data_IF_765744721131
#
_entry.id   IF_765744721131
#
_cell.length_a   1.000
_cell.length_b   1.000
_cell.length_c   1.000
_cell.angle_alpha   90.00
_cell.angle_beta   90.00
_cell.angle_gamma   90.00
#
_symmetry.space_group_name_H-M   'P 1'
#
loop_
_entity.id
_entity.type
_entity.pdbx_description
1 polymer ?
#
# COMPACT_ATOMS: atom_id res chain seq x y z
N UNK A 1 -19.91 1.01 20.03
CA UNK A 1 -20.95 -0.31 20.51
C UNK A 1 -20.33 -1.77 21.36
N UNK A 2 -19.64 -2.43 20.12
CA UNK A 2 -19.53 -3.67 20.10
C UNK A 2 -18.09 -3.73 21.33
N UNK A 3 -17.32 -2.99 21.13
CA UNK A 3 -15.87 -2.70 22.22
C UNK A 3 -16.18 -2.68 24.05
N UNK A 4 -17.43 -1.82 23.47
CA UNK A 4 -17.94 -1.43 24.85
C UNK A 4 -18.78 -2.72 25.74
N UNK A 5 -19.23 -3.72 24.91
CA UNK A 5 -20.03 -4.83 25.68
C UNK A 5 -18.70 -5.88 25.45
N UNK A 6 -17.93 -5.94 24.83
CA UNK A 6 -16.84 -7.06 25.04
C UNK A 6 -15.88 -6.84 26.57
N UNK A 7 -15.68 -5.15 26.86
CA UNK A 7 -15.23 -4.93 28.27
C UNK A 7 -16.22 -5.30 29.21
N UNK A 8 -17.35 -5.03 29.38
CA UNK A 8 -18.29 -5.32 30.35
C UNK A 8 -18.79 -6.71 30.15
N UNK A 9 -18.37 -7.73 29.06
CA UNK A 9 -18.97 -9.14 29.24
C UNK A 9 -18.04 -9.82 30.58
N UNK A 10 -18.79 -10.85 31.47
CA UNK A 10 -18.20 -11.44 32.36
C UNK A 10 -16.75 -12.11 32.13
N UNK A 11 -17.44 -13.38 31.43
CA UNK A 11 -15.82 -14.04 30.81
C UNK A 11 -14.86 -13.07 30.54
N UNK A 12 -15.04 -12.15 29.57
CA UNK A 12 -13.96 -11.07 29.16
C UNK A 12 -12.99 -10.36 30.80
N UNK A 13 -13.82 -10.10 31.15
CA UNK A 13 -13.20 -9.47 32.93
C UNK A 13 -12.80 -10.37 33.58
N UNK A 14 -13.19 -11.84 33.95
CA UNK A 14 -12.62 -12.69 34.40
C UNK A 14 -11.22 -12.98 33.60
N UNK A 15 -11.12 -13.14 32.51
CA UNK A 15 -9.82 -13.11 31.56
C UNK A 15 -9.04 -12.26 31.99
N UNK A 16 -9.58 -10.84 31.83
CA UNK A 16 -8.14 -10.00 32.76
C UNK A 16 -7.77 -9.69 33.67
N UNK A 17 -8.88 -9.93 34.90
CA UNK A 17 -8.78 -10.35 36.19
C UNK A 17 -7.11 -11.38 36.21
N UNK A 18 -7.48 -12.56 35.40
CA UNK A 18 -6.78 -13.61 35.47
C UNK A 18 -4.89 -13.19 35.29
N UNK A 19 -4.94 -11.87 33.87
CA UNK A 19 -3.40 -11.39 33.87
C UNK A 19 -3.29 -9.97 34.32
N UNK A 20 -3.73 -9.84 35.60
CA UNK A 20 -3.63 -8.81 36.48
C UNK A 20 -4.33 -7.38 36.14
N UNK A 21 -5.28 -7.42 34.80
CA UNK A 21 -6.06 -6.22 34.25
C UNK A 21 -7.20 -5.83 35.20
N UNK A 22 -7.49 -4.98 36.16
CA UNK A 22 -8.30 -4.61 37.04
C UNK A 22 -9.28 -3.25 36.24
N UNK A 23 -8.94 -2.78 35.17
CA UNK A 23 -9.41 -1.68 34.38
C UNK A 23 -9.73 -2.11 33.58
N UNK A 24 -10.82 -2.53 32.68
CA UNK A 24 -11.19 -2.85 31.33
C UNK A 24 -11.49 -2.14 30.09
N UNK A 25 -11.58 -0.64 30.61
CA UNK A 25 -11.59 0.36 30.22
C UNK A 25 -10.28 0.81 29.47
N UNK A 26 -9.22 0.56 30.07
CA UNK A 26 -8.38 0.67 29.54
C UNK A 26 -7.85 -0.04 28.56
N UNK A 27 -8.16 -1.20 28.42
CA UNK A 27 -8.05 -2.16 27.05
C UNK A 27 -8.77 -1.50 25.65
N UNK A 28 -7.78 -1.90 24.96
CA UNK A 28 -8.24 -1.08 23.22
C UNK A 28 -8.25 -2.48 22.52
N UNK A 29 -9.32 -2.47 21.83
CA UNK A 29 -9.99 -4.14 21.12
C UNK A 29 -9.90 -3.72 20.17
N UNK A 30 -9.56 -3.98 18.95
CA UNK A 30 -8.86 -3.86 18.02
C UNK A 30 -9.91 -5.20 17.13
N UNK A 31 -11.27 -4.62 15.98
CA UNK A 31 -11.98 -5.32 15.26
C UNK A 31 -11.14 -5.99 14.34
N UNK A 32 -10.67 -7.44 13.83
CA UNK A 32 -9.97 -7.86 12.44
C UNK A 32 -11.13 -9.04 12.07
N UNK A 33 -11.31 -8.58 10.58
CA UNK A 33 -12.27 -9.22 9.78
C UNK A 33 -11.23 -10.70 10.06
N UNK A 34 -12.61 -11.85 10.30
CA UNK A 34 -12.04 -13.33 10.03
C UNK A 34 -12.61 -14.09 8.82
N UNK A 35 -11.73 -14.68 8.44
CA UNK A 35 -12.32 -15.34 7.01
C UNK A 35 -12.35 -16.74 7.48
N UNK A 36 -13.50 -17.35 6.53
CA UNK A 36 -13.74 -18.89 7.26
C UNK A 36 -12.39 -20.14 6.83
N UNK A 37 -12.51 -20.77 8.11
CA UNK A 37 -11.16 -21.35 8.24
C UNK A 37 -11.99 -23.29 7.75
N UNK A 38 -12.67 -22.82 7.87
CA UNK A 38 -13.84 -24.37 7.52
C UNK A 38 -14.66 -24.95 8.82
N UNK A 39 -14.55 -23.94 9.91
CA UNK A 39 -15.21 -24.40 11.06
C UNK A 39 -16.74 -24.23 10.68
N UNK A 40 -17.44 -25.20 10.93
CA UNK A 40 -19.15 -24.95 10.61
C UNK A 40 -19.98 -24.23 11.03
N UNK A 41 -19.63 -23.57 12.79
CA UNK A 41 -19.75 -22.65 13.63
C UNK A 41 -19.89 -21.10 12.82
N UNK A 42 -18.64 -21.24 11.95
CA UNK A 42 -18.30 -20.18 11.38
C UNK A 42 -19.02 -19.71 9.95
N UNK A 43 -19.68 -20.80 9.02
CA UNK A 43 -20.20 -20.89 8.62
C UNK A 43 -21.61 -19.53 7.85
N UNK A 44 -21.78 -18.58 7.21
CA UNK A 44 -22.58 -18.08 6.70
C UNK A 44 -22.66 -16.36 7.58
N UNK A 45 -21.61 -16.86 8.28
CA UNK A 45 -21.72 -15.79 9.52
C UNK A 45 -20.41 -14.11 8.88
N UNK A 46 -20.43 -13.35 9.60
CA UNK A 46 -19.70 -12.38 9.13
C UNK A 46 -18.93 -11.96 10.58
N UNK A 47 -18.08 -12.21 10.71
CA UNK A 47 -17.57 -12.39 12.06
C UNK A 47 -16.17 -11.69 11.54
N UNK A 48 -15.53 -10.80 13.33
CA UNK A 48 -14.33 -10.67 13.71
C UNK A 48 -14.05 -10.75 15.06
N UNK A 49 -12.52 -10.77 15.13
CA UNK A 49 -11.94 -11.06 16.06
C UNK A 49 -11.44 -9.53 16.78
N UNK A 50 -11.47 -9.83 18.07
CA UNK A 50 -10.88 -8.03 19.01
C UNK A 50 -9.49 -8.78 19.19
N UNK A 51 -8.67 -7.93 18.84
CA UNK A 51 -7.15 -7.92 19.35
C UNK A 51 -7.29 -6.99 20.35
N UNK A 52 -6.26 -7.80 21.41
CA UNK A 52 -6.25 -6.71 22.31
C UNK A 52 -4.86 -5.97 22.85
N UNK A 53 -5.25 -5.04 23.23
CA UNK A 53 -3.92 -4.74 23.96
C UNK A 53 -4.32 -3.59 25.62
N UNK A 54 -3.38 -3.14 26.30
CA UNK A 54 -3.68 -2.45 27.59
C UNK A 54 -2.61 -1.23 27.23
N UNK A 55 -3.36 0.28 27.68
CA UNK A 55 -2.79 0.82 28.01
C UNK A 55 -2.66 1.39 29.56
N UNK A 56 -1.70 1.82 29.88
CA UNK A 56 -1.25 2.21 31.67
C UNK A 56 -2.44 3.77 32.07
N UNK A 57 -2.81 4.27 31.04
CA UNK A 57 -3.42 5.55 31.40
C UNK A 57 -4.27 5.47 30.09
N UNK A 58 -5.52 6.42 30.16
CA UNK A 58 -6.51 7.04 28.93
C UNK A 58 -5.22 7.39 27.68
N UNK A 59 -4.19 7.88 27.88
CA UNK A 59 -3.28 8.19 26.59
C UNK A 59 -2.32 8.13 26.55
N UNK A 60 -2.18 7.07 26.51
CA UNK A 60 -0.63 5.89 26.51
C UNK A 60 -1.07 5.21 25.35
N UNK A 61 -0.01 4.72 24.65
CA UNK A 61 0.14 3.85 23.29
C UNK A 61 -0.48 2.40 23.86
N UNK A 62 -1.37 1.84 23.33
CA UNK A 62 -1.74 0.63 23.84
C UNK A 62 -0.53 -0.39 22.78
N UNK A 63 -0.55 -0.12 21.90
CA UNK A 63 0.18 -1.25 21.25
C UNK A 63 1.79 -1.20 21.74
N UNK A 64 1.78 -1.06 22.80
CA UNK A 64 3.20 -1.53 23.21
C UNK A 64 3.28 -2.65 24.07
N UNK A 65 1.53 -2.70 24.52
CA UNK A 65 1.45 -3.96 24.94
C UNK A 65 0.48 -4.77 24.89
N UNK A 66 0.71 -5.43 24.07
CA UNK A 66 -0.41 -6.98 23.66
C UNK A 66 -0.72 -7.56 24.87
N UNK A 67 -2.13 -7.50 24.77
CA UNK A 67 -2.63 -8.81 26.08
C UNK A 67 -2.69 -10.16 24.94
N UNK A 68 -1.57 -11.16 24.71
CA UNK A 68 -1.91 -12.37 24.58
C UNK A 68 -2.67 -13.51 25.07
N UNK A 69 -2.99 -14.31 24.34
CA UNK A 69 -4.37 -15.50 24.25
C UNK A 69 -5.44 -15.18 24.69
N UNK A 70 -5.66 -13.92 24.20
CA UNK A 70 -7.22 -13.29 24.47
C UNK A 70 -7.82 -12.95 23.62
N UNK A 71 -8.85 -13.45 22.91
CA UNK A 71 -9.54 -13.01 21.55
C UNK A 71 -11.20 -13.15 21.66
N UNK A 72 -11.91 -11.84 21.88
CA UNK A 72 -13.33 -11.98 21.68
C UNK A 72 -13.56 -12.27 20.17
N UNK A 73 -14.69 -13.22 19.83
CA UNK A 73 -15.15 -13.41 18.55
C UNK A 73 -16.29 -12.84 18.00
N UNK A 74 -16.57 -11.90 17.41
CA UNK A 74 -17.75 -11.32 17.14
C UNK A 74 -18.82 -11.77 16.42
N UNK A 75 -20.02 -11.72 16.07
CA UNK A 75 -20.69 -11.73 14.83
C UNK A 75 -21.20 -10.56 14.74
N UNK A 76 -20.94 -9.56 13.68
CA UNK A 76 -20.79 -8.35 13.26
C UNK A 76 -22.67 -8.27 12.41
N UNK A 77 -23.22 -9.04 12.01
CA UNK A 77 -24.49 -9.19 11.71
C UNK A 77 -25.58 -8.92 12.27
N UNK A 78 -25.47 -9.39 13.55
CA UNK A 78 -25.91 -9.64 15.19
C UNK A 78 -25.61 -8.33 16.17
N UNK A 79 -24.22 -8.05 16.15
CA UNK A 79 -23.13 -7.27 16.93
C UNK A 79 -23.57 -8.24 18.72
N UNK A 80 -23.22 -9.65 18.33
CA UNK A 80 -23.05 -9.90 19.61
C UNK A 80 -21.65 -11.04 19.49
N UNK A 81 -21.32 -11.22 20.99
CA UNK A 81 -20.02 -11.65 21.31
C UNK A 81 -20.49 -13.41 20.85
N UNK A 82 -20.11 -13.92 20.18
CA UNK A 82 -19.93 -15.31 19.89
C UNK A 82 -18.63 -16.25 21.05
N UNK A 83 -17.51 -15.90 21.12
CA UNK A 83 -16.92 -16.39 22.14
C UNK A 83 -16.49 -15.99 22.72
N UNK A 84 -15.60 -16.23 24.42
CA UNK A 84 -14.22 -15.37 24.62
C UNK A 84 -13.13 -16.51 24.50
N UNK A 85 -12.23 -16.62 23.58
CA UNK A 85 -11.23 -17.51 23.12
C UNK A 85 -10.30 -17.14 24.22
N UNK A 86 -9.80 -17.71 25.53
CA UNK A 86 -9.04 -17.75 26.35
C UNK A 86 -7.58 -19.28 26.38
N UNK A 87 -6.44 -18.30 25.51
CA UNK A 87 -5.26 -19.40 25.81
C UNK A 87 -4.26 -19.80 26.79
N UNK A 88 -5.21 -18.74 27.76
CA UNK A 88 -3.84 -18.94 28.91
C UNK A 88 -2.73 -17.79 28.86
N UNK A 89 -2.74 -17.53 30.18
CA UNK A 89 -2.19 -15.91 30.19
C UNK A 89 -0.30 -16.06 30.14
N UNK A 90 0.11 -14.75 29.16
CA UNK A 90 1.48 -14.73 29.02
C UNK A 90 0.86 -13.15 29.73
N UNK A 91 2.79 -12.93 30.27
CA UNK A 91 2.45 -11.74 30.97
C UNK A 91 2.93 -10.27 30.60
N UNK A 92 1.63 -9.36 30.42
CA UNK A 92 2.16 -7.85 29.90
C UNK A 92 4.01 -7.82 29.68
N UNK A 93 3.77 -7.09 28.34
CA UNK A 93 5.29 -6.52 28.42
C UNK A 93 5.42 -5.33 29.26
N UNK A 94 6.73 -5.51 29.66
CA UNK A 94 6.76 -4.05 30.80
C UNK A 94 7.39 -3.02 29.76
N UNK A 95 7.40 -2.80 28.78
CA UNK A 95 7.86 -2.01 27.79
C UNK A 95 7.08 -0.41 28.27
N UNK A 96 7.65 0.72 28.11
CA UNK A 96 6.74 1.85 27.79
C UNK A 96 5.61 2.37 26.61
N UNK A 97 7.30 2.23 25.32
CA UNK A 97 6.62 2.30 24.06
C UNK A 97 5.40 3.34 23.16
N UNK A 98 5.73 4.93 24.28
CA UNK A 98 4.99 5.85 24.00
C UNK A 98 5.63 6.79 22.75
N UNK A 99 4.83 6.97 22.10
CA UNK A 99 6.00 8.10 20.67
C UNK A 99 5.46 8.90 20.81
N UNK A 100 4.62 9.73 21.53
CA UNK A 100 3.92 11.03 21.33
C UNK A 100 4.98 11.79 21.85
N UNK A 101 5.02 13.44 21.62
CA UNK A 101 6.40 14.40 21.84
C UNK A 101 6.24 14.72 23.23
N UNK A 102 5.17 14.82 23.99
CA UNK A 102 5.12 14.63 25.14
C UNK A 102 5.54 13.81 26.55
N UNK A 103 5.93 12.64 25.97
CA UNK A 103 6.67 11.61 26.12
C UNK A 103 8.02 11.27 25.95
N UNK A 104 8.51 12.33 24.99
CA UNK A 104 9.92 12.04 24.25
C UNK A 104 10.86 13.62 24.68
N UNK A 105 11.86 13.27 25.35
CA UNK A 105 12.94 14.28 26.00
C UNK A 105 14.17 13.93 24.38
N UNK A 106 14.20 13.37 23.70
CA UNK A 106 15.70 13.23 23.08
C UNK A 106 15.16 13.38 21.66
N UNK A 107 14.46 14.94 21.17
CA UNK A 107 14.85 15.03 19.77
C UNK A 107 15.96 15.33 19.26
N UNK A 108 16.19 15.06 17.80
CA UNK A 108 17.27 15.32 16.79
C UNK A 108 17.30 16.63 16.70
N UNK A 109 18.66 17.28 16.92
CA UNK A 109 18.53 18.92 17.11
C UNK A 109 19.76 19.28 15.46
N UNK A 110 20.45 17.75 15.60
CA UNK A 110 21.65 18.18 14.50
C UNK A 110 21.25 18.27 12.90
N UNK A 111 19.99 18.19 13.34
CA UNK A 111 18.82 18.10 11.21
C UNK A 111 18.76 19.83 11.39
N UNK A 112 18.90 20.81 9.83
CA UNK A 112 18.70 21.81 9.33
C UNK A 112 17.73 22.33 8.92
N UNK A 113 16.95 22.80 8.99
CA UNK A 113 15.58 22.82 7.57
C UNK A 113 15.77 22.82 6.84
N UNK A 114 14.95 22.59 5.59
CA UNK A 114 15.24 22.57 3.90
C UNK A 114 13.63 23.69 4.11
N UNK A 115 13.71 24.55 3.17
CA UNK A 115 13.07 24.95 2.91
C UNK A 115 12.77 25.22 1.38
N UNK A 116 11.18 24.96 1.04
CA UNK A 116 10.66 24.65 -0.33
C UNK A 116 9.71 25.86 -0.33
N UNK A 117 10.31 26.75 -1.83
CA UNK A 117 9.44 28.16 -2.14
C UNK A 117 9.37 27.87 -3.43
N UNK A 118 8.08 28.20 -4.33
CA UNK A 118 8.20 28.65 -5.34
C UNK A 118 7.35 29.94 -5.56
N UNK A 119 8.39 30.77 -5.63
CA UNK A 119 8.05 32.69 -5.27
C UNK A 119 6.67 33.28 -6.44
N UNK A 120 6.98 31.93 -7.56
CA UNK A 120 6.08 32.60 -8.74
C UNK A 120 4.63 32.07 -8.65
N UNK A 121 4.44 30.87 -7.82
CA UNK A 121 3.25 29.83 -7.49
C UNK A 121 3.52 28.66 -8.16
N UNK A 122 2.66 27.78 -7.57
CA UNK A 122 3.30 26.05 -8.88
C UNK A 122 2.90 26.18 -9.69
N UNK A 123 3.73 25.22 -11.16
CA UNK A 123 3.68 25.25 -12.59
C UNK A 123 1.81 24.20 -12.53
N UNK A 124 0.87 23.50 -12.08
CA UNK A 124 0.38 23.53 -11.79
C UNK A 124 -1.15 24.06 -12.31
N UNK A 125 -2.18 23.70 -12.59
CA UNK A 125 -3.82 24.52 -12.55
C UNK A 125 -4.40 23.69 -12.14
N UNK A 126 -5.47 24.05 -11.25
CA UNK A 126 -6.63 22.96 -11.23
C UNK A 126 -8.08 23.66 -11.31
N UNK A 127 -8.83 22.61 -12.25
CA UNK A 127 -10.05 22.88 -12.10
C UNK A 127 -11.38 22.08 -11.75
N UNK A 128 -11.45 22.23 -10.61
CA UNK A 128 -12.35 21.52 -9.74
C UNK A 128 -11.30 19.74 -9.48
N UNK A 129 -12.01 19.23 -10.68
CA UNK A 129 -10.83 17.96 -10.42
C UNK A 129 -9.94 17.25 -11.39
N UNK A 130 -10.07 18.58 -11.86
CA UNK A 130 -9.19 18.34 -13.61
C UNK A 130 -7.71 18.94 -12.85
N UNK A 131 -6.73 18.46 -13.02
CA UNK A 131 -5.36 19.00 -12.80
C UNK A 131 -4.59 19.24 -14.52
N UNK A 132 -3.84 20.45 -14.58
CA UNK A 132 -3.18 20.28 -15.66
C UNK A 132 -1.79 20.87 -15.25
N UNK A 133 -0.90 20.29 -15.82
CA UNK A 133 0.27 20.11 -14.92
C UNK A 133 1.77 20.03 -16.41
N UNK A 134 2.25 21.04 -16.95
CA UNK A 134 2.73 20.73 -18.24
C UNK A 134 2.40 20.55 -19.06
N UNK A 135 3.15 19.06 -19.67
CA UNK A 135 2.50 18.02 -20.36
C UNK A 135 0.83 17.41 -20.45
N UNK A 136 0.92 17.13 -18.92
CA UNK A 136 0.00 16.08 -18.30
C UNK A 136 -1.37 17.13 -18.15
N UNK A 137 -2.29 16.20 -18.44
CA UNK A 137 -3.98 16.61 -17.95
C UNK A 137 -4.03 15.05 -17.29
N UNK A 138 -5.45 15.47 -16.02
CA UNK A 138 -5.80 14.59 -15.84
C UNK A 138 -7.15 14.49 -14.75
N UNK A 139 -7.80 13.59 -14.22
CA UNK A 139 -8.85 13.65 -13.16
C UNK A 139 -8.78 12.96 -12.45
N UNK A 140 -8.47 13.86 -10.98
CA UNK A 140 -8.73 13.01 -9.41
C UNK A 140 -9.73 13.08 -8.97
N UNK A 141 -9.92 11.44 -8.37
CA UNK A 141 -11.41 11.07 -7.67
C UNK A 141 -10.43 10.43 -6.62
N UNK A 142 -12.22 9.96 -5.97
CA UNK A 142 -11.57 9.13 -4.72
C UNK A 142 -12.77 8.13 -4.11
N UNK A 143 -12.65 7.13 -3.81
CA UNK A 143 -13.10 6.19 -3.18
C UNK A 143 -13.29 5.42 -2.06
N UNK A 144 -14.52 5.07 -1.14
CA UNK A 144 -14.37 4.69 -0.23
C UNK A 144 -13.30 3.27 0.50
N UNK A 145 -13.29 2.63 -1.00
CA UNK A 145 -12.94 1.49 -1.06
C UNK A 145 -11.28 1.40 -1.59
N UNK A 146 -11.23 2.32 -2.23
CA UNK A 146 -9.80 1.89 -2.87
C UNK A 146 -8.82 3.32 -2.43
N UNK A 147 -9.31 4.65 -2.35
CA UNK A 147 -8.60 5.43 -1.63
C UNK A 147 -8.57 6.86 -2.98
N UNK A 148 -7.56 7.35 -3.61
CA UNK A 148 -7.23 8.28 -4.62
C UNK A 148 -7.43 7.12 -5.80
N UNK A 149 -8.04 7.93 -6.69
CA UNK A 149 -7.63 7.02 -8.09
C UNK A 149 -7.78 8.11 -9.02
N UNK A 150 -6.92 7.73 -9.95
CA UNK A 150 -6.56 8.48 -11.26
C UNK A 150 -6.95 8.51 -12.35
N UNK A 151 -7.74 9.37 -12.93
CA UNK A 151 -8.44 9.25 -14.40
C UNK A 151 -8.29 10.07 -15.41
N UNK A 152 -8.51 9.78 -16.50
CA UNK A 152 -7.80 9.87 -17.94
C UNK A 152 -6.54 10.70 -17.87
N UNK A 153 -5.78 9.93 -18.14
CA UNK A 153 -4.71 10.48 -17.92
C UNK A 153 -4.02 10.51 -18.96
N UNK A 154 -3.53 12.01 -19.87
CA UNK A 154 -3.07 11.96 -20.79
C UNK A 154 -1.98 12.94 -20.84
N UNK A 155 -1.05 12.46 -22.12
CA UNK A 155 0.17 13.61 -22.44
C UNK A 155 0.10 14.15 -23.27
N UNK A 156 0.20 15.82 -23.31
CA UNK A 156 0.36 16.70 -24.89
C UNK A 156 1.72 16.52 -25.52
N UNK A 157 1.48 15.84 -26.44
CA UNK A 157 2.65 15.43 -27.79
C UNK A 157 2.22 15.79 -29.19
N UNK A 158 3.28 16.56 -29.79
CA UNK A 158 3.11 17.33 -31.14
C UNK A 158 1.15 18.41 -31.05
N UNK A 159 1.35 19.10 -30.49
CA UNK A 159 -0.20 19.12 -30.06
C UNK A 159 -1.91 18.64 -30.01
N UNK A 160 -1.52 17.16 -29.86
CA UNK A 160 -2.44 16.66 -29.33
C UNK A 160 -2.32 15.89 -28.04
N UNK A 161 -3.41 15.89 -27.29
CA UNK A 161 -3.43 15.44 -26.10
C UNK A 161 -3.53 13.57 -26.17
N UNK A 162 -2.33 12.80 -25.86
CA UNK A 162 -2.49 11.47 -26.23
C UNK A 162 -3.38 10.91 -24.95
N UNK A 163 -4.03 10.06 -24.97
CA UNK A 163 -4.48 9.22 -23.49
C UNK A 163 -3.49 8.05 -23.66
N UNK A 164 -3.44 8.07 -21.92
CA UNK A 164 -2.50 6.91 -21.42
C UNK A 164 -2.84 6.18 -20.39
N UNK A 165 -3.99 6.54 -19.28
CA UNK A 165 -4.40 5.96 -18.55
C UNK A 165 -6.01 6.36 -18.45
N UNK A 166 -7.26 5.76 -18.92
CA UNK A 166 -8.54 5.75 -18.60
C UNK A 166 -8.38 5.36 -16.81
N UNK A 167 -8.03 4.42 -16.00
CA UNK A 167 -8.22 4.71 -14.71
C UNK A 167 -7.13 3.91 -14.13
N UNK A 168 -6.59 4.42 -12.70
CA UNK A 168 -5.94 3.81 -12.44
C UNK A 168 -5.87 3.86 -10.73
N UNK A 169 -5.96 2.48 -9.76
CA UNK A 169 -6.03 2.59 -8.73
C UNK A 169 -5.57 1.73 -8.11
N UNK A 170 -5.19 1.95 -6.38
CA UNK A 170 -5.20 0.33 -5.72
C UNK A 170 -6.65 -0.37 -5.47
N UNK A 171 -6.31 -1.30 -5.75
CA UNK A 171 -7.80 -2.17 -5.78
C UNK A 171 -8.25 -3.08 -5.12
N UNK A 172 -7.09 -3.95 -4.71
CA UNK A 172 -7.25 -4.27 -2.95
C UNK A 172 -5.61 -4.43 -2.84
N UNK A 173 -5.57 -4.77 -1.38
CA UNK A 173 -4.55 -4.78 -0.78
C UNK A 173 -4.89 -5.91 0.46
N UNK A 174 -3.93 -6.94 0.74
CA UNK A 174 -3.72 -7.74 1.85
C UNK A 174 -2.55 -8.07 2.48
N UNK A 175 -2.96 -8.19 3.78
CA UNK A 175 -1.83 -8.32 4.67
C UNK A 175 -1.79 -9.51 5.73
N UNK A 176 -1.34 -10.97 5.00
CA UNK A 176 -1.61 -11.90 5.73
C UNK A 176 -0.11 -12.35 6.78
N UNK A 177 -0.25 -12.80 7.84
CA UNK A 177 0.59 -12.88 9.00
C UNK A 177 1.01 -14.44 8.87
N UNK A 178 2.69 -14.58 9.41
CA UNK A 178 2.84 -16.05 9.16
C UNK A 178 3.38 -17.07 10.40
N UNK A 179 2.15 -16.45 11.89
CA UNK A 179 2.44 -16.83 12.68
C UNK A 179 1.27 -17.86 13.27
N UNK A 180 1.25 -19.42 13.27
CA UNK A 180 0.28 -20.40 13.76
C UNK A 180 -0.16 -20.88 14.74
N UNK A 181 -0.33 -20.16 15.67
CA UNK A 181 -0.58 -20.25 16.71
C UNK A 181 -2.05 -19.42 16.86
N UNK A 182 -2.77 -20.12 17.99
CA UNK A 182 -4.66 -20.09 18.13
C UNK A 182 -4.63 -19.08 17.97
N UNK A 183 -4.05 -17.93 18.68
CA UNK A 183 -4.69 -16.25 18.94
C UNK A 183 -4.22 -15.81 17.29
N UNK A 184 -3.16 -16.05 16.45
CA UNK A 184 -2.68 -15.20 15.36
C UNK A 184 -3.13 -15.96 13.83
N UNK A 185 -2.89 -17.69 13.79
CA UNK A 185 -3.42 -18.14 12.85
C UNK A 185 -4.34 -17.47 11.45
N UNK A 186 -5.47 -16.65 12.19
CA UNK A 186 -6.42 -15.94 11.53
C UNK A 186 -6.14 -14.91 10.73
N UNK A 187 -4.88 -13.62 11.22
CA UNK A 187 -4.77 -13.07 10.85
C UNK A 187 -4.33 -12.28 9.19
N UNK A 188 -5.23 -12.02 8.92
CA UNK A 188 -5.04 -11.91 7.49
C UNK A 188 -6.04 -10.65 7.42
N UNK A 189 -5.63 -9.49 6.54
CA UNK A 189 -6.98 -8.62 6.52
C UNK A 189 -6.79 -8.04 4.91
N UNK A 190 -7.56 -7.10 4.65
CA UNK A 190 -8.26 -6.88 2.91
C UNK A 190 -7.93 -5.63 3.29
N UNK A 191 -7.65 -4.60 3.44
CA UNK A 191 -7.93 -3.51 4.20
C UNK A 191 -8.81 -1.98 2.44
N UNK A 192 -8.69 -2.81 1.74
CA UNK A 192 -9.64 -1.97 0.47
C UNK A 192 -10.69 -2.98 0.41
N UNK A 193 -10.73 -4.25 0.86
CA UNK A 193 -12.10 -4.65 0.14
C UNK A 193 -12.85 -5.32 1.41
N UNK A 194 -12.69 -5.28 2.69
CA UNK A 194 -13.11 -5.27 4.46
C UNK A 194 -13.02 -3.98 4.81
N UNK A 195 -12.18 -3.13 4.85
CA UNK A 195 -11.91 -2.39 6.04
C UNK A 195 -12.43 -0.71 4.81
N UNK A 196 -12.47 -0.94 3.97
CA UNK A 196 -12.14 -0.05 2.91
C UNK A 196 -11.46 1.07 3.05
N UNK A 197 -10.33 1.40 3.12
CA UNK A 197 -9.25 2.01 2.85
C UNK A 197 -9.04 3.62 3.00
N UNK A 198 -10.07 4.35 1.78
CA UNK A 198 -10.49 5.63 1.62
C UNK A 198 -11.14 6.11 2.54
N UNK A 199 -11.96 5.59 3.37
CA UNK A 199 -12.59 5.71 4.74
C UNK A 199 -11.39 6.03 6.08
N UNK A 200 -10.22 5.36 5.73
CA UNK A 200 -9.50 5.45 6.65
C UNK A 200 -8.42 6.97 6.53
N UNK A 201 -8.71 7.53 5.27
CA UNK A 201 -7.59 8.78 5.17
C UNK A 201 -7.43 9.60 5.92
N UNK A 202 -6.03 10.42 6.39
CA UNK A 202 -5.90 11.24 6.93
C UNK A 202 -5.97 12.82 6.45
N UNK A 203 -6.58 13.68 7.53
CA UNK A 203 -6.26 15.15 6.58
C UNK A 203 -4.72 15.36 7.04
N UNK A 204 -4.19 15.64 5.65
CA UNK A 204 -2.71 16.26 5.86
C UNK A 204 -2.60 17.32 6.01
N UNK A 205 -1.89 17.74 6.89
CA UNK A 205 -1.36 19.14 7.07
C UNK A 205 0.13 19.57 6.36
N UNK A 206 0.39 20.84 6.11
CA UNK A 206 1.77 21.14 5.46
C UNK A 206 2.85 21.38 6.46
N UNK A 207 3.75 21.10 6.52
CA UNK A 207 5.04 21.03 6.69
C UNK A 207 5.45 20.15 8.23
N UNK A 208 4.50 19.51 8.10
CA UNK A 208 4.38 18.01 8.63
C UNK A 208 4.29 16.60 7.59
N UNK A 209 2.89 16.69 6.58
CA UNK A 209 3.04 15.64 5.65
C UNK A 209 3.38 15.98 4.24
N UNK A 210 3.38 17.38 4.31
CA UNK A 210 3.55 17.68 2.73
C UNK A 210 5.20 19.07 3.11
N UNK A 211 5.76 18.65 1.92
CA UNK A 211 6.09 20.29 2.08
C UNK A 211 6.37 21.08 0.64
N UNK A 212 6.89 22.61 0.66
CA UNK A 212 6.27 22.96 -0.71
C UNK A 212 5.33 23.94 -0.87
N UNK A 213 4.34 24.46 -2.07
CA UNK A 213 3.11 24.97 -2.06
C UNK A 213 2.64 23.97 -3.08
N UNK A 214 1.37 23.73 -2.11
CA UNK A 214 0.57 22.33 -2.02
C UNK A 214 -1.11 22.74 -2.44
N UNK A 215 -1.65 21.92 -3.03
CA UNK A 215 -2.80 21.97 -3.35
C UNK A 215 -3.25 20.77 -2.83
N UNK A 216 -4.63 21.21 -1.56
CA UNK A 216 -5.66 19.87 -1.31
C UNK A 216 -6.85 19.84 -1.66
N UNK A 217 -7.12 18.74 -2.28
CA UNK A 217 -8.55 18.25 -2.55
C UNK A 217 -9.37 17.62 -1.04
N UNK A 218 -10.34 18.47 -0.59
CA UNK A 218 -11.44 17.50 -0.14
C UNK A 218 -12.25 16.62 -0.30
N UNK A 219 -12.98 15.73 0.44
CA UNK A 219 -13.55 14.56 -0.53
C UNK A 219 -15.24 14.37 0.38
N UNK A 220 -15.85 14.18 -0.09
CA UNK A 220 -17.48 13.65 0.26
C UNK A 220 -17.67 12.26 0.27
N UNK A 221 -17.58 11.39 1.26
CA UNK A 221 -18.19 10.05 1.23
C UNK A 221 -19.39 9.89 2.62
N UNK A 222 -19.45 8.93 2.55
CA UNK A 222 -20.53 8.38 3.02
C UNK A 222 -20.31 7.36 4.14
N UNK A 223 -21.19 8.08 5.25
CA UNK A 223 -20.96 6.91 6.75
C UNK A 223 -21.68 5.90 6.75
N UNK A 224 -21.51 5.24 7.50
CA UNK A 224 -22.25 3.17 6.76
C UNK A 224 -24.26 3.70 7.44
N UNK A 225 -24.49 4.86 7.64
CA UNK A 225 -25.87 5.16 7.87
C UNK A 225 -26.05 5.81 6.72
N UNK A 226 -25.34 6.26 4.99
CA UNK A 226 -25.79 7.19 4.46
C UNK A 226 -25.64 8.68 4.56
N UNK A 227 -25.07 8.68 6.25
CA UNK A 227 -24.81 10.35 6.05
C UNK A 227 -23.70 11.12 5.47
N UNK A 228 -23.40 12.20 4.77
CA UNK A 228 -22.36 12.65 4.43
C UNK A 228 -21.40 12.74 5.46
N UNK A 229 -19.94 12.24 5.08
CA UNK A 229 -18.83 12.23 5.84
C UNK A 229 -17.81 13.24 4.59
N UNK A 230 -17.26 14.53 4.96
CA UNK A 230 -16.59 15.39 4.60
C UNK A 230 -15.55 15.12 5.55
N UNK A 231 -14.30 14.97 4.37
CA UNK A 231 -12.58 14.61 4.93
C UNK A 231 -12.18 15.94 4.25
N UNK A 232 -11.46 17.05 5.12
CA UNK A 232 -10.65 18.05 3.94
C UNK A 232 -9.10 17.54 4.04
N UNK A 233 -8.72 18.03 2.80
CA UNK A 233 -7.01 18.01 3.09
C UNK A 233 -6.56 16.33 2.91
N UNK A 234 -8.00 15.33 2.05
CA UNK A 234 -7.41 14.27 2.36
C UNK A 234 -6.19 13.89 0.91
N UNK A 235 -6.43 14.80 0.04
CA UNK A 235 -5.35 14.22 -0.86
C UNK A 235 -4.49 15.32 -1.31
N UNK A 236 -2.95 15.69 -1.24
CA UNK A 236 -2.07 16.02 -1.27
C UNK A 236 -1.22 16.39 -2.74
N UNK A 237 -1.48 17.38 -3.17
CA UNK A 237 -0.87 17.52 -4.89
C UNK A 237 0.13 19.02 -4.50
N UNK A 238 1.55 18.37 -4.95
CA UNK A 238 2.55 19.49 -5.18
C UNK A 238 3.65 19.06 -6.10
N UNK A 239 4.79 20.05 -5.98
CA UNK A 239 5.76 19.73 -6.76
C UNK A 239 7.12 19.45 -6.11
N UNK A 240 7.86 18.39 -6.79
CA UNK A 240 9.00 18.42 -6.40
C UNK A 240 10.34 18.76 -7.28
N UNK A 241 11.62 19.12 -6.96
CA UNK A 241 12.85 18.73 -7.38
C UNK A 241 13.46 17.74 -7.37
N UNK A 242 13.52 16.67 -8.64
CA UNK A 242 14.00 15.35 -8.95
C UNK A 242 15.54 15.50 -9.40
N UNK A 243 16.21 16.06 -9.32
CA UNK A 243 17.31 16.35 -9.38
C UNK A 243 17.78 16.51 -11.19
N UNK A 244 18.77 15.83 -11.27
CA UNK A 244 18.82 15.78 -13.03
C UNK A 244 18.00 14.90 -13.77
N UNK A 245 17.62 15.44 -14.68
CA UNK A 245 16.62 14.62 -15.75
C UNK A 245 18.08 14.14 -17.01
N UNK A 246 19.04 15.24 -17.19
CA UNK A 246 19.52 14.89 -18.42
C UNK A 246 21.17 16.26 -17.81
N UNK A 247 21.67 15.42 -18.58
CA UNK A 247 23.20 15.84 -18.16
C UNK A 247 24.71 15.25 -19.45
N UNK A 248 25.11 16.43 -20.10
CA UNK A 248 26.06 16.34 -21.32
C UNK A 248 27.45 17.10 -20.93
N UNK A 249 28.52 16.88 -20.90
CA UNK A 249 29.76 17.34 -21.18
C UNK A 249 30.30 17.16 -22.03
N UNK A 250 31.22 17.69 -23.30
CA UNK A 250 31.64 17.21 -24.35
C UNK A 250 32.93 18.11 -24.08
N UNK A 251 33.68 17.41 -23.44
CA UNK A 251 35.16 17.84 -23.40
C UNK A 251 36.27 18.18 -24.73
N UNK A 252 35.90 18.18 -25.94
CA UNK A 252 36.21 18.50 -26.86
C UNK A 252 35.90 19.64 -27.24
N UNK A 253 34.92 20.17 -27.11
CA UNK A 253 34.39 21.76 -27.42
C UNK A 253 33.97 22.54 -26.06
N UNK A 254 34.06 22.24 -24.62
CA UNK A 254 34.48 22.79 -23.73
C UNK A 254 32.67 23.07 -23.03
N UNK A 255 31.95 22.21 -23.57
CA UNK A 255 30.22 22.82 -23.16
C UNK A 255 29.86 21.62 -21.96
N UNK A 256 28.83 21.94 -21.22
CA UNK A 256 28.24 21.11 -20.64
C UNK A 256 26.86 22.23 -20.38
N UNK A 257 26.45 20.84 -20.64
CA UNK A 257 24.54 21.37 -20.34
C UNK A 257 24.00 20.25 -19.27
N UNK A 258 23.02 21.08 -18.60
CA UNK A 258 21.95 19.71 -17.69
C UNK A 258 21.15 20.74 -17.73
N UNK A 259 19.90 19.50 -18.03
CA UNK A 259 18.62 19.84 -17.27
C UNK A 259 18.00 19.35 -15.90
N UNK A 260 16.83 20.04 -14.88
CA UNK A 260 16.53 19.77 -13.58
C UNK A 260 15.79 18.66 -13.97
N UNK A 261 14.91 17.39 -13.36
CA UNK A 261 13.85 16.78 -13.04
C UNK A 261 12.61 17.89 -12.00
N UNK A 262 12.04 17.66 -12.58
CA UNK A 262 10.60 17.59 -12.18
C UNK A 262 9.83 16.65 -11.58
N UNK A 263 9.20 16.17 -10.97
CA UNK A 263 7.92 15.83 -10.99
C UNK A 263 6.27 16.15 -9.82
N UNK A 264 5.65 16.03 -10.86
CA UNK A 264 4.31 16.77 -10.19
C UNK A 264 3.68 14.99 -8.99
N UNK A 265 3.46 14.92 -7.73
CA UNK A 265 3.28 13.95 -6.91
C UNK A 265 1.77 14.44 -6.40
N UNK A 266 1.26 13.59 -6.48
CA UNK A 266 -0.38 13.57 -5.89
C UNK A 266 -0.40 12.18 -4.71
N UNK A 267 -1.35 12.64 -3.64
CA UNK A 267 -0.53 11.27 -2.24
C UNK A 267 -1.63 11.43 -1.49
N UNK A 268 -2.13 9.80 -1.10
CA UNK A 268 -2.69 10.25 0.56
C UNK A 268 -2.42 9.40 1.39
N UNK A 269 -2.71 9.43 2.46
CA UNK A 269 -2.57 8.56 3.23
C UNK A 269 -3.32 8.40 4.05
N UNK A 270 -3.13 7.00 4.89
CA UNK A 270 -4.33 6.40 5.37
C UNK A 270 -3.92 5.54 6.66
N UNK A 271 -4.73 5.69 7.96
CA UNK A 271 -4.48 4.94 8.80
C UNK A 271 -5.65 3.52 9.02
N UNK A 272 -4.49 2.72 9.06
CA UNK A 272 -5.70 1.07 9.14
C UNK A 272 -4.91 0.56 10.67
N UNK A 273 -5.86 0.69 11.63
CA UNK A 273 -5.07 -0.24 12.70
C UNK A 273 -4.11 0.75 13.60
N UNK A 274 -3.17 -0.15 13.52
CA UNK A 274 -1.96 0.57 14.03
C UNK A 274 -0.83 1.29 13.00
N UNK A 275 -1.24 0.62 11.41
CA UNK A 275 -0.25 0.86 10.47
C UNK A 275 -0.68 2.47 9.71
N UNK A 276 0.20 2.56 9.31
CA UNK A 276 0.25 3.74 8.47
C UNK A 276 0.52 3.91 6.75
N UNK A 277 0.11 4.26 5.65
CA UNK A 277 0.34 3.70 4.15
C UNK A 277 0.08 5.18 3.78
N UNK A 278 1.24 5.63 3.43
CA UNK A 278 1.27 6.49 1.96
C UNK A 278 1.07 5.95 0.31
N UNK A 279 0.32 6.58 -0.32
CA UNK A 279 0.02 6.19 -2.10
C UNK A 279 0.81 7.35 -2.27
N UNK A 280 1.58 6.81 -3.10
CA UNK A 280 2.12 8.75 -4.06
C UNK A 280 2.19 8.20 -5.95
N UNK A 281 1.46 8.74 -6.59
CA UNK A 281 1.19 8.78 -7.86
C UNK A 281 2.21 9.76 -8.35
N UNK A 282 3.56 9.70 -8.84
CA UNK A 282 4.50 10.85 -9.09
C UNK A 282 4.17 11.02 -11.26
N UNK A 283 4.36 11.72 -11.43
CA UNK A 283 4.20 12.40 -12.91
C UNK A 283 5.59 12.92 -13.61
N UNK A 284 6.06 12.73 -14.22
CA UNK A 284 7.70 12.95 -14.73
C UNK A 284 7.35 14.04 -15.74
N UNK A 285 8.53 15.02 -16.15
CA UNK A 285 8.77 15.73 -17.21
C UNK A 285 8.56 15.10 -18.30
N UNK A 286 9.48 14.07 -18.94
CA UNK A 286 9.94 12.80 -19.57
C UNK A 286 8.76 11.99 -20.20
N UNK A 287 7.43 12.38 -19.27
CA UNK A 287 6.55 10.93 -19.71
C UNK A 287 6.37 9.88 -18.63
N UNK A 288 7.40 9.29 -17.96
CA UNK A 288 7.48 8.82 -16.71
C UNK A 288 6.51 8.64 -15.67
N UNK A 289 5.62 7.61 -15.11
CA UNK A 289 4.93 7.64 -14.27
C UNK A 289 5.07 6.51 -13.16
N UNK A 290 5.21 7.03 -12.20
CA UNK A 290 5.58 6.00 -11.20
C UNK A 290 4.35 5.91 -10.18
N UNK A 291 4.59 4.90 -9.06
CA UNK A 291 3.57 4.53 -8.01
C UNK A 291 4.06 3.58 -6.97
N UNK A 292 4.30 4.86 -6.22
CA UNK A 292 4.93 4.58 -4.61
C UNK A 292 4.02 4.05 -3.23
N UNK A 293 3.83 2.89 -2.24
CA UNK A 293 3.64 2.86 -1.49
C UNK A 293 4.39 2.96 -0.31
N UNK A 294 4.10 3.95 0.68
CA UNK A 294 5.31 3.84 2.01
C UNK A 294 4.80 3.86 3.20
N UNK A 295 5.10 2.76 4.26
CA UNK A 295 4.76 1.70 5.04
C UNK A 295 5.33 2.41 6.07
N UNK A 296 4.32 3.23 7.20
CA UNK A 296 5.49 3.20 8.50
C UNK A 296 3.83 2.97 9.36
N UNK A 297 4.06 3.85 11.15
CA UNK A 297 2.99 4.04 11.19
C UNK A 297 3.97 2.86 12.85
N UNK A 298 3.30 1.86 13.42
CA UNK A 298 3.23 1.22 14.39
C UNK A 298 2.91 -0.39 14.17
N UNK A 299 4.21 -1.23 14.65
CA UNK A 299 4.16 -2.13 14.61
C UNK A 299 2.80 -2.85 14.64
N UNK A 300 2.67 -4.23 14.27
CA UNK A 300 1.65 -5.06 15.11
C UNK A 300 2.09 -5.95 16.07
N UNK A 301 1.75 -5.71 17.11
CA UNK A 301 2.99 -6.32 18.10
C UNK A 301 1.88 -7.77 19.43
N UNK A 302 2.64 -8.45 19.50
CA UNK A 302 2.17 -9.66 20.27
C UNK A 302 2.87 -9.64 21.37
N UNK A 303 2.72 -10.58 22.69
CA UNK A 303 3.54 -10.84 23.07
C UNK A 303 4.06 -12.72 23.46
N UNK A 304 5.34 -12.45 24.20
CA UNK A 304 6.18 -13.85 24.35
C UNK A 304 6.19 -14.05 25.90
N UNK A 305 6.22 -15.37 26.88
CA UNK A 305 7.22 -15.42 27.80
C UNK A 305 8.18 -15.00 27.82
N UNK A 306 8.45 -14.13 29.49
CA UNK A 306 10.45 -14.17 29.23
C UNK A 306 10.78 -15.04 28.74
N UNK A 307 12.32 -14.92 28.03
CA UNK A 307 13.03 -15.52 27.52
C UNK A 307 12.85 -16.49 26.48
N UNK A 308 11.32 -16.09 26.15
CA UNK A 308 11.41 -16.85 24.75
C UNK A 308 11.79 -16.07 23.18
N UNK A 309 12.29 -16.78 22.51
CA UNK A 309 12.60 -16.19 21.06
C UNK A 309 11.90 -16.89 20.04
N UNK A 310 10.49 -16.29 19.40
CA UNK A 310 9.64 -16.84 19.01
C UNK A 310 10.95 -17.08 17.44
N UNK A 311 9.99 -18.48 16.43
CA UNK A 311 10.10 -18.67 15.30
C UNK A 311 9.95 -17.85 14.23
N UNK A 312 8.84 -17.43 14.35
CA UNK A 312 7.67 -16.46 13.53
C UNK A 312 7.67 -15.25 13.76
N UNK A 313 8.74 -14.69 14.41
CA UNK A 313 8.93 -13.07 14.34
C UNK A 313 10.20 -12.77 15.19
N UNK A 314 10.50 -11.37 15.16
CA UNK A 314 11.37 -10.86 15.82
C UNK A 314 11.36 -10.02 17.24
N UNK A 315 12.28 -10.35 18.39
CA UNK A 315 11.74 -9.26 19.36
C UNK A 315 12.25 -7.94 19.18
N UNK A 316 10.95 -7.08 19.61
CA UNK A 316 11.36 -5.57 19.03
C UNK A 316 11.36 -4.52 20.54
N UNK A 317 10.94 -5.51 21.81
CA UNK A 317 11.23 -4.86 22.75
C UNK A 317 11.20 -6.06 24.09
N UNK A 318 11.88 -6.02 25.43
CA UNK A 318 11.53 -7.34 26.14
C UNK A 318 10.22 -8.08 25.96
N UNK A 319 10.03 -9.16 25.60
CA UNK A 319 8.21 -9.92 25.55
C UNK A 319 7.56 -9.12 24.44
N UNK A 320 8.09 -8.53 23.81
CA UNK A 320 7.26 -7.62 22.55
C UNK A 320 7.81 -8.18 21.40
N UNK A 321 6.95 -9.08 20.38
CA UNK A 321 7.30 -9.36 19.03
C UNK A 321 6.59 -8.95 17.65
N UNK A 322 7.27 -8.46 17.16
CA UNK A 322 6.72 -8.56 15.50
C UNK A 322 6.56 -9.55 14.81
N UNK A 323 5.59 -9.99 14.37
CA UNK A 323 5.57 -11.34 13.82
C UNK A 323 5.75 -11.07 12.29
N UNK A 324 5.93 -12.34 11.86
CA UNK A 324 6.52 -12.18 10.13
C UNK A 324 5.18 -12.29 9.31
N UNK A 325 5.24 -11.17 8.46
CA UNK A 325 4.03 -10.92 7.24
C UNK A 325 4.48 -10.09 6.26
N UNK A 326 3.68 -10.07 5.49
CA UNK A 326 3.72 -8.99 4.37
C UNK A 326 2.75 -8.56 3.57
N UNK A 327 3.13 -7.26 2.98
CA UNK A 327 2.19 -6.54 2.30
C UNK A 327 1.60 -7.04 1.01
N UNK A 328 0.51 -7.14 0.51
CA UNK A 328 0.54 -7.10 -1.01
C UNK A 328 -0.29 -6.02 -1.79
N UNK A 329 -0.21 -5.12 -2.26
CA UNK A 329 -0.46 -4.03 -3.10
C UNK A 329 -1.32 -4.48 -4.59
N UNK A 330 -2.20 -4.79 -4.71
CA UNK A 330 -2.71 -4.51 -6.20
C UNK A 330 -3.24 -3.37 -7.05
N UNK A 331 -2.50 -2.83 -7.53
CA UNK A 331 -2.71 -1.88 -8.55
C UNK A 331 -3.37 -2.03 -9.71
N UNK A 332 -4.37 -1.49 -9.80
CA UNK A 332 -5.02 -1.69 -10.82
C UNK A 332 -5.12 -0.74 -12.16
N UNK A 333 -4.33 -1.19 -13.68
CA UNK A 333 -3.80 0.09 -14.21
C UNK A 333 -4.98 -0.23 -15.41
N UNK A 334 -6.17 0.43 -15.70
CA UNK A 334 -6.94 0.56 -17.12
C UNK A 334 -6.00 1.28 -17.92
N UNK A 335 -5.41 0.62 -18.79
CA UNK A 335 -4.65 1.34 -19.95
C UNK A 335 -5.06 1.55 -21.44
N UNK A 336 -5.22 2.82 -21.86
CA UNK A 336 -5.22 3.84 -22.86
C UNK A 336 -4.60 4.52 -24.10
N UNK A 337 -3.50 3.45 -24.12
CA UNK A 337 -2.56 4.60 -25.03
C UNK A 337 -2.80 4.39 -26.41
N UNK A 338 -3.32 6.06 -26.49
CA UNK A 338 -3.50 6.32 -27.96
C UNK A 338 -5.10 5.31 -28.31
N UNK A 339 -5.86 4.74 -27.84
CA UNK A 339 -6.73 4.64 -27.64
C UNK A 339 -7.14 3.28 -27.04
N UNK A 340 -8.37 2.30 -27.08
CA UNK A 340 -8.80 1.23 -26.07
C UNK A 340 -8.16 -0.05 -26.58
N UNK A 341 -7.84 -0.32 -28.02
CA UNK A 341 -6.85 -0.94 -28.49
C UNK A 341 -6.05 -1.63 -27.98
N UNK A 342 -5.41 -1.99 -26.92
CA UNK A 342 -3.88 -1.94 -26.44
C UNK A 342 -3.56 -3.65 -26.59
N UNK A 343 -2.14 -4.44 -26.55
CA UNK A 343 -1.76 -5.11 -26.53
C UNK A 343 -0.30 -5.49 -26.05
N UNK A 344 -0.12 -6.30 -24.64
CA UNK A 344 0.63 -6.29 -23.72
C UNK A 344 1.87 -7.54 -24.47
N UNK A 345 3.14 -7.37 -23.96
CA UNK A 345 4.52 -7.92 -24.38
C UNK A 345 5.56 -8.38 -23.44
N UNK A 346 5.26 -9.13 -22.56
CA UNK A 346 6.14 -9.63 -21.50
C UNK A 346 8.03 -9.35 -22.74
N UNK A 347 9.20 -8.82 -22.10
CA UNK A 347 10.06 -8.74 -23.03
C UNK A 347 11.35 -9.74 -21.92
N UNK A 348 11.75 -10.60 -22.41
CA UNK A 348 12.92 -11.22 -22.04
C UNK A 348 14.12 -10.30 -22.28
N UNK A 349 15.43 -10.22 -22.05
CA UNK A 349 17.01 -10.40 -22.14
C UNK A 349 17.14 -11.78 -22.37
N UNK A 350 17.73 -12.38 -23.71
CA UNK A 350 18.15 -13.37 -24.38
C UNK A 350 19.77 -13.63 -24.39
N UNK A 351 20.55 -14.30 -23.98
CA UNK A 351 22.22 -14.49 -24.45
C UNK A 351 21.97 -14.95 -25.94
N UNK A 352 22.56 -14.96 -27.24
CA UNK A 352 22.76 -15.08 -27.88
C UNK A 352 23.70 -16.27 -28.21
N UNK A 353 23.51 -17.86 -28.80
CA UNK A 353 24.47 -18.52 -28.97
C UNK A 353 25.64 -18.18 -29.70
N UNK A 354 27.03 -18.68 -29.12
CA UNK A 354 28.07 -18.65 -29.87
C UNK A 354 28.05 -19.37 -31.16
N UNK A 355 28.25 -18.46 -32.30
CA UNK A 355 27.95 -18.73 -33.74
C UNK A 355 28.77 -18.19 -34.62
N UNK A 356 29.22 -18.18 -35.95
CA UNK A 356 30.00 -17.22 -37.09
C UNK A 356 29.55 -15.86 -37.03
N UNK A 357 28.45 -15.47 -36.29
CA UNK A 357 27.69 -13.95 -35.99
C UNK A 357 28.04 -13.85 -34.97
N UNK A 358 28.42 -14.57 -33.96
CA UNK A 358 29.40 -14.27 -32.35
C UNK A 358 29.96 -15.41 -32.08
N UNK A 359 30.97 -14.99 -33.13
CA UNK A 359 32.40 -15.84 -31.87
C UNK A 359 33.16 -15.83 -30.97
N UNK A 360 32.68 -14.14 -30.15
CA UNK A 360 32.65 -13.68 -29.07
C UNK A 360 32.43 -13.79 -27.78
N UNK A 361 30.96 -14.52 -28.17
CA UNK A 361 30.09 -14.76 -26.87
C UNK A 361 29.29 -13.78 -26.39
N UNK A 362 29.64 -12.73 -26.81
CA UNK A 362 29.00 -10.89 -26.24
C UNK A 362 27.76 -10.83 -26.49
N UNK A 363 27.16 -11.06 -27.75
CA UNK A 363 26.05 -10.77 -28.16
C UNK A 363 25.07 -11.00 -26.71
N UNK A 364 23.66 -10.42 -27.30
CA UNK A 364 22.72 -10.52 -26.31
C UNK A 364 21.11 -9.74 -26.96
N UNK A 365 20.44 -9.95 -27.25
CA UNK A 365 19.15 -10.09 -27.87
C UNK A 365 17.57 -9.69 -26.75
N UNK A 366 16.80 -9.08 -27.52
CA UNK A 366 15.32 -9.33 -26.22
C UNK A 366 14.64 -9.93 -27.09
N UNK A 367 14.05 -10.77 -26.53
CA UNK A 367 12.55 -12.08 -26.61
C UNK A 367 11.51 -11.21 -26.33
N UNK A 368 10.06 -11.06 -27.41
CA UNK A 368 8.81 -10.55 -27.10
C UNK A 368 7.83 -11.53 -27.18
N UNK A 369 6.93 -11.47 -26.21
CA UNK A 369 6.22 -12.56 -26.16
C UNK A 369 4.40 -12.11 -25.97
N UNK A 370 4.19 -11.94 -26.95
CA UNK A 370 2.57 -11.40 -26.55
C UNK A 370 2.02 -12.60 -25.45
N UNK A 371 1.16 -11.39 -24.91
CA UNK A 371 0.31 -12.48 -24.03
C UNK A 371 -1.09 -12.27 -24.11
N UNK A 372 -1.59 -13.75 -25.23
CA UNK A 372 -2.92 -13.43 -25.76
C UNK A 372 -3.90 -14.02 -24.98
N UNK A 373 -3.95 -14.69 -23.87
CA UNK A 373 -4.95 -15.11 -23.22
C UNK A 373 -4.78 -14.91 -21.94
N UNK A 374 -5.90 -14.40 -20.81
CA UNK A 374 -5.87 -14.14 -19.28
C UNK A 374 -5.12 -15.36 -18.88
N UNK A 375 -5.71 -16.69 -19.49
CA UNK A 375 -4.84 -17.90 -18.79
C UNK A 375 -3.41 -17.98 -18.57
N UNK A 376 -2.91 -17.11 -19.46
CA UNK A 376 -1.08 -17.11 -19.29
C UNK A 376 -0.82 -15.70 -18.57
N UNK A 377 -1.99 -14.87 -18.05
CA UNK A 377 -2.18 -13.87 -17.96
C UNK A 377 -1.14 -13.67 -16.02
N UNK A 378 -1.17 -14.88 -15.49
CA UNK A 378 -0.29 -14.32 -14.42
C UNK A 378 1.17 -14.45 -14.74
N UNK A 379 2.09 -13.57 -14.23
CA UNK A 379 3.31 -13.33 -15.00
C UNK A 379 4.12 -12.72 -13.45
N UNK A 380 5.25 -13.66 -13.70
CA UNK A 380 6.41 -12.98 -12.34
C UNK A 380 7.47 -12.04 -13.05
N UNK A 381 8.18 -11.47 -12.18
CA UNK A 381 9.43 -11.01 -12.45
C UNK A 381 10.41 -11.59 -12.54
N UNK A 382 11.33 -11.86 -13.61
CA UNK A 382 13.02 -12.67 -13.40
C UNK A 382 13.84 -11.65 -13.82
N UNK A 383 14.62 -11.55 -12.96
CA UNK A 383 15.87 -10.23 -12.61
C UNK A 383 17.07 -10.86 -13.44
N UNK A 384 16.92 -12.41 -13.61
CA UNK A 384 17.89 -13.32 -14.44
C UNK A 384 17.41 -12.77 -15.98
N UNK A 385 16.33 -12.49 -16.36
CA UNK A 385 16.25 -12.00 -17.49
C UNK A 385 15.90 -10.59 -17.82
N UNK A 386 16.04 -9.38 -16.64
CA UNK A 386 16.03 -8.40 -16.93
C UNK A 386 14.88 -8.37 -17.23
N UNK A 387 13.64 -9.22 -17.07
CA UNK A 387 12.27 -9.34 -17.32
C UNK A 387 11.23 -8.00 -16.94
N UNK A 388 10.67 -7.14 -18.14
CA UNK A 388 9.92 -6.11 -18.15
C UNK A 388 8.30 -6.56 -18.90
N UNK A 389 7.14 -5.67 -18.95
CA UNK A 389 6.32 -6.07 -19.68
C UNK A 389 6.41 -4.51 -20.90
N UNK A 390 5.70 -4.69 -21.66
CA UNK A 390 5.61 -3.57 -22.58
C UNK A 390 3.89 -3.63 -23.03
N UNK A 391 2.98 -1.91 -22.75
CA UNK A 391 1.80 -2.27 -23.28
C UNK A 391 2.02 -1.18 -24.82
N UNK A 392 1.48 -1.70 -25.91
CA UNK A 392 1.81 -1.28 -26.78
C UNK A 392 0.22 -0.96 -27.72
N UNK A 393 0.26 0.27 -28.48
CA UNK A 393 -0.80 0.47 -29.23
C UNK A 393 -0.14 -0.26 -30.98
N UNK A 394 -0.77 -0.80 -31.38
CA UNK A 394 -0.13 -1.42 -32.78
C UNK A 394 -1.01 -0.49 -33.80
N UNK A 395 -1.91 0.26 -33.30
CA UNK A 395 -2.72 1.16 -34.78
C UNK A 395 -2.01 2.04 -34.75
N UNK A 396 -1.10 2.54 -33.95
CA UNK A 396 -0.75 3.82 -33.54
C UNK A 396 0.89 3.66 -33.62
N UNK A 397 1.58 4.21 -34.33
CA UNK A 397 3.21 4.41 -34.47
C UNK A 397 4.19 5.82 -34.27
N UNK A 398 4.93 5.83 -33.92
CA UNK A 398 5.73 6.81 -33.72
C UNK A 398 6.48 7.30 -35.11
N UNK A 399 7.86 8.43 -35.32
CA UNK A 399 8.37 8.62 -36.52
C UNK A 399 9.27 7.47 -36.71
N UNK A 400 9.32 6.28 -36.46
CA UNK A 400 10.25 5.71 -36.87
C UNK A 400 8.92 4.13 -37.24
N UNK A 401 8.04 4.34 -37.13
CA UNK A 401 7.16 3.04 -37.68
C UNK A 401 6.50 2.04 -36.81
N UNK A 402 7.39 2.34 -35.39
CA UNK A 402 7.14 1.62 -34.37
C UNK A 402 5.73 1.84 -33.66
N UNK A 403 5.12 0.60 -32.77
CA UNK A 403 4.00 0.63 -32.20
C UNK A 403 4.34 1.79 -30.57
N UNK A 404 3.83 2.72 -30.71
CA UNK A 404 3.82 3.73 -29.41
C UNK A 404 3.44 2.91 -28.16
N UNK A 405 3.98 3.18 -26.83
CA UNK A 405 3.76 2.14 -25.89
C UNK A 405 4.29 2.62 -24.60
N UNK A 406 4.03 2.06 -23.59
CA UNK A 406 4.59 2.46 -22.27
C UNK A 406 5.28 0.72 -21.67
N UNK A 407 6.67 1.13 -21.44
CA UNK A 407 7.13 -0.01 -20.49
C UNK A 407 6.73 -0.26 -19.05
N UNK A 408 6.49 -1.42 -18.71
CA UNK A 408 5.57 -1.74 -17.31
C UNK A 408 7.26 -2.14 -16.42
N UNK A 409 7.70 -2.05 -15.73
CA UNK A 409 9.07 -2.30 -14.39
C UNK A 409 8.33 -2.19 -12.85
N UNK A 410 7.83 -3.69 -12.57
CA UNK A 410 7.23 -3.65 -11.31
C UNK A 410 8.59 -3.36 -10.42
N UNK A 411 9.26 -2.86 -10.42
CA UNK A 411 10.42 -3.02 -9.50
C UNK A 411 10.55 -4.46 -8.58
N UNK A 412 11.18 -4.17 -7.23
CA UNK A 412 11.56 -5.43 -6.48
C UNK A 412 10.57 -6.14 -5.67
N UNK A 413 10.23 -7.33 -5.93
CA UNK A 413 8.72 -8.13 -5.06
C UNK A 413 9.46 -9.16 -4.93
N UNK A 414 8.26 -9.84 -4.14
CA UNK A 414 8.23 -11.06 -3.54
C UNK A 414 7.39 -12.02 -3.45
N UNK A 415 6.90 -13.49 -4.25
CA UNK A 415 5.95 -13.84 -3.90
C UNK A 415 5.64 -14.32 -2.59
N UNK A 416 4.11 -14.93 -2.41
CA UNK A 416 3.60 -15.30 -1.11
C UNK A 416 4.82 -16.22 -0.78
N UNK A 417 4.90 -16.53 1.07
CA UNK A 417 5.22 -17.18 1.71
C UNK A 417 4.40 -18.21 2.70
N UNK A 418 3.17 -17.97 1.88
CA UNK A 418 2.15 -19.27 2.99
C UNK A 418 2.01 -20.11 2.13
N UNK A 419 1.82 -21.47 2.20
CA UNK A 419 1.92 -22.70 1.72
C UNK A 419 0.76 -22.71 0.42
N UNK A 420 0.29 -23.30 -0.50
CA UNK A 420 -0.18 -23.37 -1.65
C UNK A 420 -1.72 -23.81 -0.89
N UNK A 421 -2.01 -23.98 -0.25
CA UNK A 421 -3.34 -24.82 0.49
C UNK A 421 -3.92 -23.77 1.22
N UNK A 422 -3.20 -22.76 1.31
CA UNK A 422 -3.59 -22.07 2.60
C UNK A 422 -4.45 -21.63 2.43
N UNK A 423 -5.47 -20.55 3.49
CA UNK A 423 -7.01 -20.52 3.26
C UNK A 423 -6.56 -18.59 2.20
N UNK A 424 -5.70 -17.75 2.75
CA UNK A 424 -4.99 -16.90 1.84
C UNK A 424 -4.76 -17.10 0.95
N UNK A 425 -4.15 -17.98 0.45
CA UNK A 425 -3.86 -18.46 -0.84
C UNK A 425 -5.01 -18.68 -1.60
N UNK A 426 -6.11 -19.23 -1.44
CA UNK A 426 -7.40 -19.29 -2.36
C UNK A 426 -8.27 -17.55 -2.40
N UNK A 427 -8.03 -17.23 -1.43
CA UNK A 427 -9.17 -15.66 -1.19
C UNK A 427 -8.49 -14.71 -2.22
N UNK A 428 -6.96 -14.28 -1.68
CA UNK A 428 -6.06 -13.19 -2.76
C UNK A 428 -5.07 -13.87 -3.80
N UNK A 429 -6.07 -14.77 -4.42
CA UNK A 429 -5.19 -15.54 -5.94
C UNK A 429 -4.18 -14.74 -6.64
N UNK A 430 -4.68 -13.52 -6.25
CA UNK A 430 -3.88 -11.86 -6.86
C UNK A 430 -2.99 -12.18 -6.59
N UNK A 431 -1.88 -12.63 -5.48
CA UNK A 431 -0.64 -12.43 -4.67
C UNK A 431 0.38 -13.42 -5.26
N UNK A 432 -0.38 -14.22 -6.66
CA UNK A 432 0.68 -15.36 -6.75
C UNK A 432 1.64 -15.12 -8.00
N UNK A 433 1.28 -13.98 -8.63
CA UNK A 433 1.81 -13.40 -9.77
C UNK A 433 2.19 -11.78 -9.39
N UNK A 434 3.01 -11.16 -10.38
CA UNK A 434 3.96 -9.53 -10.03
C UNK A 434 3.38 -8.77 -11.33
N UNK A 435 2.36 -9.16 -11.77
CA UNK A 435 1.56 -8.94 -13.47
C UNK A 435 0.50 -9.55 -13.63
N UNK A 436 -0.88 -8.88 -13.61
CA UNK A 436 -1.78 -9.71 -14.26
C UNK A 436 -2.15 -9.14 -15.54
N UNK A 437 -2.41 -9.52 -16.67
CA UNK A 437 -3.14 -8.85 -17.73
C UNK A 437 -4.54 -9.49 -18.22
N UNK A 438 -5.62 -8.69 -17.82
CA UNK A 438 -7.39 -9.01 -18.68
C UNK A 438 -7.50 -8.02 -19.41
N UNK A 439 -8.15 -8.46 -20.03
CA UNK A 439 -9.26 -7.82 -21.26
C UNK A 439 -10.15 -6.57 -20.15
N UNK A 440 -10.24 -5.75 -20.80
CA UNK A 440 -11.60 -4.53 -19.78
C UNK A 440 -12.40 -5.16 -20.69
N UNK A 441 -13.54 -5.65 -19.75
CA UNK A 441 -14.82 -5.49 -20.10
C UNK A 441 -16.34 -4.56 -19.72
#
# INVERSE_FOLDING_TARGET
EWEHKIRHDPQFVEALSKRGIDNPDLVIIDPWPISNFGEESEKGKRLAIGRCWLRREETDNGYARPIEGLSPILDLNKSEIMEIQDFGVVPIPPNDGNYAARYQSDFRTDIKPIEITQPEGPSFEVQGNHVKWQKWQMRIGYTPREGLVIHTVGYEDQDRLRPIIYRAALSEMVVPYGDPTNDHYKKQVFDSGEVGIGKCANSLELGCDCLGEIYYFDVALHDIRGNALNMQNVICMHEEDFGILWKHSDNRIGETETRRSRRLVVSTIATVGNYEYGFFWYFYQDGNIDYEVKLTGILNSAAVPPGVTPKNGTLVAPQVVAHNHQHYFNVRVDMMIDGLKNSVYEVDTVTDPISENNMHGNAFSTKKTLIKNERDAPRTIDPFAARTWTVNNQSSTNYMGEPVGYKIAPGENVLPFHHDNAVIMKRAAFMTGHLWVTAYN
#
